data_IF_106138103815
#
_entry.id   IF_106138103815
#
_cell.length_a   1.000
_cell.length_b   1.000
_cell.length_c   1.000
_cell.angle_alpha   90.00
_cell.angle_beta   90.00
_cell.angle_gamma   90.00
#
_symmetry.space_group_name_H-M   'P 1'
#
loop_
_entity.id
_entity.type
_entity.pdbx_description
1 polymer ?
#
# COMPACT_ATOMS: atom_id res chain seq x y z
N UNK A 1 2.50 -15.95 -15.88
CA UNK A 1 1.53 -15.74 -15.53
C UNK A 1 1.05 -15.33 -14.27
N UNK A 2 0.92 -16.16 -13.78
CA UNK A 2 0.77 -16.41 -12.02
C UNK A 2 1.72 -15.42 -11.05
N UNK A 3 3.24 -15.50 -11.24
CA UNK A 3 3.77 -14.99 -10.29
C UNK A 3 3.51 -13.26 -10.20
N UNK A 4 2.50 -13.05 -11.00
CA UNK A 4 2.47 -11.36 -11.21
C UNK A 4 0.56 -11.21 -10.88
N UNK A 5 -0.30 -12.55 -10.95
CA UNK A 5 -1.61 -12.74 -9.95
C UNK A 5 -1.30 -12.72 -8.44
N UNK A 6 0.29 -13.50 -8.02
CA UNK A 6 0.33 -13.85 -6.71
C UNK A 6 0.74 -12.86 -5.90
N UNK A 7 1.28 -11.43 -6.54
CA UNK A 7 2.07 -9.99 -6.36
C UNK A 7 0.67 -9.11 -5.90
N UNK A 8 -0.43 -9.42 -6.91
CA UNK A 8 -1.37 -8.64 -6.53
C UNK A 8 -2.83 -9.01 -5.90
N UNK A 9 -2.27 -10.66 -5.39
CA UNK A 9 -3.81 -11.05 -4.36
C UNK A 9 -3.46 -10.20 -2.95
N UNK A 10 -1.91 -10.15 -2.62
CA UNK A 10 -1.33 -9.41 -1.11
C UNK A 10 -1.69 -8.13 -1.56
N UNK A 11 -1.24 -7.39 -2.34
CA UNK A 11 -0.80 -5.78 -2.91
C UNK A 11 -1.92 -5.32 -3.99
N UNK A 12 -3.37 -5.03 -3.62
CA UNK A 12 -4.12 -4.83 -4.17
C UNK A 12 -4.42 -3.33 -4.97
N UNK A 13 -5.32 -3.26 -5.94
CA UNK A 13 -5.07 -2.09 -6.61
C UNK A 13 -5.65 -0.93 -6.12
N UNK A 14 -6.35 -1.11 -5.34
CA UNK A 14 -6.86 -0.28 -4.09
C UNK A 14 -5.52 0.25 -3.08
N UNK A 15 -4.61 -0.57 -2.60
CA UNK A 15 -3.45 -0.36 -2.06
C UNK A 15 -2.50 0.71 -2.87
N UNK A 16 -2.51 -0.10 -4.24
CA UNK A 16 -1.45 1.04 -4.91
C UNK A 16 -2.30 2.47 -4.97
N UNK A 17 -3.66 2.66 -5.28
CA UNK A 17 -4.12 3.90 -5.46
C UNK A 17 -4.08 5.03 -4.47
N UNK A 18 -4.15 3.68 -2.97
CA UNK A 18 -3.62 5.17 -1.29
C UNK A 18 -2.14 5.19 -1.38
N UNK A 19 -1.31 4.27 -1.92
CA UNK A 19 0.08 4.37 -1.74
C UNK A 19 0.43 5.81 -2.89
N UNK A 20 -0.09 5.35 -3.90
CA UNK A 20 -0.11 6.60 -5.33
C UNK A 20 -0.55 8.00 -4.63
N UNK A 21 -1.46 8.34 -3.73
CA UNK A 21 -2.02 9.33 -3.42
C UNK A 21 -0.94 9.68 -2.66
N UNK A 22 -0.39 9.11 -1.44
CA UNK A 22 0.45 9.14 -0.41
C UNK A 22 1.41 10.14 -1.11
N UNK A 23 1.81 9.67 -1.77
CA UNK A 23 3.41 9.91 -2.98
C UNK A 23 3.30 10.87 -3.52
N UNK A 24 1.66 11.69 -4.02
CA UNK A 24 1.58 12.45 -5.25
C UNK A 24 1.59 13.61 -4.21
N UNK A 25 0.74 13.76 -2.88
CA UNK A 25 0.42 14.62 -1.88
C UNK A 25 1.57 14.51 -0.95
N UNK A 26 2.77 13.94 -0.88
CA UNK A 26 3.92 13.46 0.20
C UNK A 26 3.16 13.66 1.54
N UNK A 27 2.42 13.37 2.14
CA UNK A 27 1.66 13.30 3.29
C UNK A 27 2.75 12.67 3.83
N UNK A 28 2.77 12.92 5.67
CA UNK A 28 3.52 12.27 6.61
C UNK A 28 3.62 11.02 6.83
N UNK A 29 2.26 10.46 6.75
CA UNK A 29 1.86 8.76 6.86
C UNK A 29 0.61 8.51 5.88
N UNK A 30 0.13 7.44 5.97
CA UNK A 30 -1.20 6.33 5.60
C UNK A 30 -1.47 6.12 7.05
N UNK A 31 -2.79 6.46 7.32
CA UNK A 31 -3.42 5.97 7.92
C UNK A 31 -4.46 4.63 7.99
N UNK A 32 -4.17 3.14 8.08
CA UNK A 32 -4.15 1.95 8.11
C UNK A 32 -3.80 0.69 8.91
N UNK A 33 -4.62 -0.08 9.38
CA UNK A 33 -4.18 -1.42 10.08
C UNK A 33 -3.67 -2.43 9.13
N UNK A 34 -3.77 -2.01 7.49
CA UNK A 34 -3.31 -2.92 6.84
C UNK A 34 -1.87 -2.94 6.53
N UNK A 35 -1.30 -4.19 6.59
CA UNK A 35 0.22 -4.29 6.67
C UNK A 35 0.91 -4.61 5.41
N UNK A 36 0.05 -4.47 4.17
CA UNK A 36 0.32 -4.70 3.07
C UNK A 36 0.96 -3.63 2.13
N UNK A 37 0.18 -2.22 2.67
CA UNK A 37 1.01 -0.98 2.39
C UNK A 37 1.89 -0.83 3.14
N UNK A 38 2.21 -1.11 4.48
CA UNK A 38 3.60 -0.83 5.73
C UNK A 38 4.77 -1.60 4.62
N UNK A 39 4.22 -2.98 4.28
CA UNK A 39 5.53 -3.68 3.06
C UNK A 39 5.76 -3.11 1.70
N UNK A 40 4.81 -2.17 1.58
CA UNK A 40 5.15 -1.64 0.68
C UNK A 40 6.36 0.09 0.83
N UNK A 41 6.75 0.27 1.83
CA UNK A 41 7.66 1.15 2.44
C UNK A 41 6.87 2.25 2.83
N UNK A 42 5.32 2.37 2.85
CA UNK A 42 4.90 3.34 3.27
C UNK A 42 4.84 3.70 5.14
N UNK A 43 5.10 4.76 5.51
CA UNK A 43 4.56 4.86 6.56
C UNK A 43 3.39 5.06 7.35
N UNK A 44 2.54 3.70 7.83
CA UNK A 44 1.44 3.48 8.88
C UNK A 44 1.15 3.83 9.96
N UNK A 45 0.09 4.26 10.56
CA UNK A 45 -0.34 4.60 11.97
C UNK A 45 -1.05 3.71 13.33
N UNK A 46 -1.30 2.65 12.02
CA UNK A 46 -2.43 2.15 12.50
C UNK A 46 -1.59 0.67 13.01
N UNK A 47 -1.94 -0.18 13.44
CA UNK A 47 -1.77 -1.74 14.16
C UNK A 47 -2.90 -2.98 13.54
#
# INVERSE_FOLDING_TARGET
>A
MTEYAAVVDEFSIHDGLVVASHRAHDTEAVITADGVIRDAGVTTLWE
#
